data_IF_443214541668
#
_entry.id   IF_443214541668
#
_cell.length_a   1.000
_cell.length_b   1.000
_cell.length_c   1.000
_cell.angle_alpha   90.00
_cell.angle_beta   90.00
_cell.angle_gamma   90.00
#
_symmetry.space_group_name_H-M   'P 1'
#
loop_
_entity.id
_entity.type
_entity.pdbx_description
1 polymer ?
#
# COMPACT_ATOMS: atom_id res chain seq x y z
N UNK A 1 4.22 -40.72 28.74
CA UNK A 1 2.91 -40.14 28.30
C UNK A 1 1.72 -39.58 29.32
N UNK A 2 1.92 -40.16 30.60
CA UNK A 2 1.33 -39.73 31.76
C UNK A 2 1.66 -38.13 32.12
N UNK A 3 3.31 -38.28 31.82
CA UNK A 3 3.52 -36.31 32.28
C UNK A 3 2.84 -35.71 31.50
N UNK A 4 3.35 -36.16 30.10
CA UNK A 4 2.17 -34.67 29.10
C UNK A 4 0.95 -34.76 29.19
N UNK A 5 0.13 -35.45 29.88
CA UNK A 5 -1.33 -35.52 29.62
C UNK A 5 -1.65 -34.66 30.75
N UNK A 6 -0.43 -34.82 31.80
CA UNK A 6 -0.78 -33.97 33.32
C UNK A 6 -0.22 -32.67 32.86
N UNK A 7 0.57 -32.22 32.28
CA UNK A 7 1.18 -30.99 31.75
C UNK A 7 0.23 -30.38 30.69
N UNK A 8 -0.34 -31.25 29.87
CA UNK A 8 -1.98 -30.34 29.03
C UNK A 8 -2.85 -29.98 29.88
N UNK A 9 -3.41 -30.31 30.32
CA UNK A 9 -4.48 -30.39 31.51
C UNK A 9 -4.07 -29.09 32.75
N UNK A 10 -2.85 -29.11 33.16
CA UNK A 10 -2.21 -27.97 33.92
C UNK A 10 -2.32 -26.66 33.04
N UNK A 11 -1.82 -26.76 31.64
CA UNK A 11 -2.04 -25.67 31.11
C UNK A 11 -2.83 -24.87 29.88
N UNK A 12 -4.14 -24.98 31.01
CA UNK A 12 -5.63 -24.96 30.04
C UNK A 12 -6.04 -23.53 31.02
N UNK A 13 -6.31 -22.48 29.65
CA UNK A 13 -7.40 -21.29 30.89
C UNK A 13 -8.80 -21.74 30.50
N UNK A 14 -9.70 -22.11 31.77
CA UNK A 14 -11.41 -22.97 31.66
C UNK A 14 -11.95 -21.77 32.15
N UNK A 15 -13.08 -21.23 31.08
CA UNK A 15 -14.13 -20.06 32.07
C UNK A 15 -15.34 -20.78 32.60
N UNK A 16 -14.97 -20.38 34.67
CA UNK A 16 -16.03 -20.97 34.79
C UNK A 16 -17.30 -20.69 35.44
N UNK A 17 -17.31 -19.78 34.24
CA UNK A 17 -19.25 -19.79 34.37
C UNK A 17 -19.31 -18.19 35.32
N UNK A 18 -20.64 -17.79 35.31
CA UNK A 18 -21.13 -16.92 36.01
C UNK A 18 -22.03 -17.45 37.32
N UNK A 19 -21.56 -16.84 38.41
CA UNK A 19 -22.52 -17.59 39.52
C UNK A 19 -23.76 -16.61 39.90
N UNK A 20 -25.06 -16.73 39.48
CA UNK A 20 -26.09 -15.52 40.05
C UNK A 20 -26.35 -15.70 41.55
N UNK A 21 -25.73 -14.30 41.95
CA UNK A 21 -25.85 -13.92 43.73
C UNK A 21 -27.30 -13.18 43.76
N UNK A 22 -27.67 -12.36 44.89
CA UNK A 22 -28.88 -12.25 45.26
C UNK A 22 -28.24 -10.54 44.82
N UNK A 23 -27.31 -9.87 44.89
CA UNK A 23 -26.71 -8.91 44.70
C UNK A 23 -26.00 -8.74 42.95
N UNK A 24 -25.80 -9.47 41.73
CA UNK A 24 -25.57 -9.64 40.74
C UNK A 24 -24.91 -11.30 40.06
N UNK A 25 -24.99 -11.26 38.69
CA UNK A 25 -23.75 -12.08 38.64
C UNK A 25 -22.47 -11.95 38.50
N UNK A 26 -22.11 -12.73 39.45
CA UNK A 26 -20.39 -13.05 39.53
C UNK A 26 -19.74 -13.92 38.78
N UNK A 27 -18.77 -13.55 37.59
CA UNK A 27 -18.26 -14.05 36.61
C UNK A 27 -16.87 -14.62 37.21
N UNK A 28 -16.60 -16.19 37.67
CA UNK A 28 -15.90 -17.29 37.87
C UNK A 28 -14.66 -17.42 36.91
N UNK A 29 -13.37 -17.34 36.66
CA UNK A 29 -12.91 -17.70 35.83
C UNK A 29 -11.54 -18.63 36.87
N UNK A 30 -11.29 -19.51 36.25
CA UNK A 30 -9.95 -20.93 36.54
C UNK A 30 -8.90 -20.15 35.93
N UNK A 31 -7.60 -19.65 36.53
CA UNK A 31 -6.63 -18.99 36.12
C UNK A 31 -5.27 -20.31 36.58
N UNK A 32 -5.45 -21.47 35.41
CA UNK A 32 -4.28 -22.17 35.69
C UNK A 32 -2.88 -22.36 35.09
N UNK A 33 -3.31 -20.92 33.75
CA UNK A 33 -2.05 -20.97 32.95
C UNK A 33 -1.04 -20.78 33.68
N UNK A 34 0.36 -21.29 33.32
CA UNK A 34 1.80 -21.31 34.14
C UNK A 34 2.51 -20.46 32.32
N UNK A 35 3.44 -19.58 32.95
CA UNK A 35 4.19 -19.03 31.96
C UNK A 35 5.63 -19.04 31.88
N UNK A 36 5.87 -19.84 33.06
CA UNK A 36 7.28 -20.27 33.60
C UNK A 36 7.33 -21.55 34.10
N UNK A 37 8.65 -21.77 33.58
CA UNK A 37 9.50 -23.00 34.11
C UNK A 37 9.18 -23.25 35.58
N UNK A 38 9.55 -22.22 36.29
CA UNK A 38 9.70 -22.60 37.71
C UNK A 38 8.06 -22.94 38.14
N UNK A 39 7.20 -22.25 37.66
CA UNK A 39 5.78 -22.73 37.85
C UNK A 39 5.38 -24.28 37.59
N UNK A 40 5.80 -24.47 36.45
CA UNK A 40 6.06 -25.79 35.76
C UNK A 40 6.65 -27.10 36.83
N UNK A 41 7.53 -26.30 37.78
CA UNK A 41 8.25 -27.19 38.82
C UNK A 41 7.67 -27.77 39.67
N UNK A 42 6.82 -26.71 39.88
CA UNK A 42 5.87 -27.22 41.17
C UNK A 42 4.26 -28.15 40.78
N UNK A 43 4.14 -28.28 39.71
CA UNK A 43 3.21 -29.46 39.11
C UNK A 43 3.95 -30.60 40.03
N UNK A 44 2.50 -31.00 40.85
CA UNK A 44 2.27 -32.53 41.06
C UNK A 44 1.89 -33.45 40.07
N UNK A 45 3.04 -34.48 39.88
CA UNK A 45 2.99 -35.29 38.60
C UNK A 45 2.31 -37.03 39.45
N UNK A 46 2.52 -37.42 40.30
CA UNK A 46 2.30 -38.61 41.12
C UNK A 46 2.09 -38.66 42.34
N UNK A 47 0.78 -38.87 43.19
CA UNK A 47 0.73 -38.81 44.30
C UNK A 47 0.20 -39.98 44.73
N UNK A 48 1.59 -40.53 45.23
CA UNK A 48 1.52 -41.81 46.28
C UNK A 48 0.35 -42.28 47.41
N UNK A 49 -0.39 -43.16 47.61
CA UNK A 49 -1.66 -43.91 48.31
C UNK A 49 -0.61 -43.43 49.50
N UNK A 50 -0.07 -43.27 50.48
CA UNK A 50 0.53 -42.23 51.21
C UNK A 50 0.42 -40.93 51.26
N UNK A 51 -0.47 -40.04 50.28
CA UNK A 51 -0.15 -38.78 50.46
C UNK A 51 1.07 -37.89 50.12
N UNK A 52 1.81 -38.88 49.75
CA UNK A 52 3.06 -38.18 49.36
C UNK A 52 3.06 -37.44 47.50
N UNK A 53 3.58 -36.54 47.63
CA UNK A 53 3.39 -35.81 46.09
C UNK A 53 4.59 -35.86 45.40
N UNK A 54 5.09 -36.10 44.39
CA UNK A 54 6.10 -36.19 43.48
C UNK A 54 5.59 -35.18 42.11
N UNK A 55 6.48 -33.87 42.62
CA UNK A 55 6.47 -32.98 41.68
C UNK A 55 7.49 -32.85 40.42
N UNK A 56 7.13 -32.14 39.33
CA UNK A 56 7.64 -32.06 37.96
C UNK A 56 9.24 -32.33 38.31
N UNK A 57 9.42 -30.97 39.16
CA UNK A 57 11.13 -30.58 39.04
C UNK A 57 11.70 -31.60 39.86
N UNK A 58 11.28 -32.53 40.64
CA UNK A 58 11.77 -33.57 40.88
C UNK A 58 12.50 -34.37 40.02
N UNK A 59 11.62 -34.69 38.91
CA UNK A 59 12.03 -35.88 38.01
C UNK A 59 12.50 -35.37 36.52
N UNK A 60 12.30 -34.00 36.22
CA UNK A 60 12.70 -33.79 35.32
C UNK A 60 13.68 -32.13 35.61
N UNK A 61 14.51 -31.58 34.40
CA UNK A 61 15.25 -30.67 34.05
C UNK A 61 14.34 -29.15 33.52
N UNK A 62 13.83 -28.08 33.75
CA UNK A 62 12.86 -27.42 33.08
C UNK A 62 13.93 -26.36 32.80
N UNK A 63 13.73 -25.92 31.94
CA UNK A 63 14.18 -24.35 31.65
C UNK A 63 13.68 -23.87 30.70
N UNK A 64 13.34 -22.19 30.94
CA UNK A 64 13.17 -21.82 30.41
C UNK A 64 13.88 -21.07 28.77
N UNK A 65 13.31 -22.19 27.72
CA UNK A 65 14.30 -21.25 26.48
C UNK A 65 13.51 -20.40 25.58
N UNK A 66 13.95 -20.49 24.60
CA UNK A 66 13.77 -19.97 23.32
C UNK A 66 12.98 -20.95 22.69
N UNK A 67 12.43 -21.17 21.16
CA UNK A 67 11.95 -22.15 20.96
C UNK A 67 13.34 -22.33 20.04
N UNK A 68 13.73 -23.69 20.30
CA UNK A 68 15.05 -24.35 19.17
C UNK A 68 14.83 -24.50 18.08
N UNK A 69 14.99 -23.68 17.29
CA UNK A 69 14.72 -23.72 15.46
C UNK A 69 15.34 -24.05 15.11
N UNK A 70 16.02 -24.82 14.05
CA UNK A 70 16.82 -24.68 13.04
C UNK A 70 17.04 -23.36 11.85
N UNK A 71 15.86 -22.83 12.15
CA UNK A 71 15.55 -21.58 11.23
C UNK A 71 16.28 -19.99 11.82
N UNK A 72 17.13 -19.59 11.16
CA UNK A 72 18.00 -18.20 11.33
C UNK A 72 18.02 -17.64 10.03
N UNK A 73 17.76 -16.50 10.25
CA UNK A 73 17.90 -15.20 9.02
C UNK A 73 19.27 -14.29 9.20
N UNK A 74 19.83 -14.48 7.74
CA UNK A 74 21.09 -13.67 7.91
C UNK A 74 20.85 -12.62 7.18
N UNK A 75 21.59 -11.57 7.30
CA UNK A 75 21.29 -10.57 6.17
C UNK A 75 23.20 -9.86 5.97
N UNK A 76 23.81 -9.73 4.70
CA UNK A 76 25.38 -9.81 4.78
C UNK A 76 26.10 -10.39 5.62
N UNK A 77 25.51 -11.71 5.90
CA UNK A 77 26.81 -12.22 6.81
C UNK A 77 26.70 -12.45 8.25
N UNK A 78 25.59 -11.66 8.87
CA UNK A 78 25.41 -11.22 10.32
C UNK A 78 24.11 -11.86 10.29
N UNK A 79 23.99 -12.51 11.31
CA UNK A 79 22.96 -13.19 12.17
C UNK A 79 21.54 -12.05 12.29
N UNK A 80 20.04 -11.51 11.60
CA UNK A 80 19.18 -11.04 11.65
C UNK A 80 17.89 -11.59 11.81
N UNK A 81 17.05 -10.08 11.97
CA UNK A 81 16.05 -10.96 12.31
C UNK A 81 15.62 -9.83 10.80
N UNK A 82 14.37 -10.54 9.87
CA UNK A 82 13.79 -9.96 9.88
C UNK A 82 12.43 -9.15 9.98
N UNK A 83 11.78 -8.45 9.86
CA UNK A 83 10.69 -7.87 10.12
C UNK A 83 10.13 -7.23 8.85
N UNK A 84 8.77 -8.14 8.53
CA UNK A 84 7.98 -7.22 7.68
C UNK A 84 7.11 -6.17 7.63
N UNK A 85 6.87 -5.15 7.39
CA UNK A 85 5.81 -4.60 7.61
C UNK A 85 4.80 -4.15 6.47
N UNK A 86 3.72 -4.65 6.27
CA UNK A 86 2.65 -4.06 5.51
C UNK A 86 1.40 -3.32 5.66
N UNK A 87 0.73 -2.36 4.90
CA UNK A 87 0.45 -1.68 4.79
C UNK A 87 -1.61 -2.33 5.14
N UNK A 88 -1.85 -1.08 5.90
CA UNK A 88 -3.51 -1.75 5.81
C UNK A 88 -4.50 -0.61 5.60
N UNK A 89 -5.34 -0.89 5.14
CA UNK A 89 -6.66 -0.14 4.29
C UNK A 89 -5.82 0.71 2.91
N UNK A 90 -6.51 1.65 3.27
CA UNK A 90 -6.24 2.64 2.11
C UNK A 90 -4.85 3.29 1.80
N UNK A 91 -3.96 3.16 2.82
CA UNK A 91 -2.49 3.84 3.01
C UNK A 91 -1.76 3.40 1.78
N UNK A 92 -1.04 4.67 1.23
CA UNK A 92 -0.30 4.58 0.07
C UNK A 92 1.14 3.51 0.48
N UNK A 93 1.86 3.34 -0.55
CA UNK A 93 3.07 3.11 -0.46
C UNK A 93 4.48 4.07 0.10
N UNK A 94 4.23 5.00 0.37
CA UNK A 94 4.99 5.93 0.61
C UNK A 94 4.49 6.43 2.02
N UNK A 95 3.10 6.49 2.45
CA UNK A 95 3.15 6.51 3.45
C UNK A 95 3.26 5.91 4.81
N UNK A 96 3.38 4.55 4.07
CA UNK A 96 4.07 3.88 5.03
C UNK A 96 5.64 3.67 5.31
N UNK A 97 6.16 3.61 3.88
CA UNK A 97 7.51 3.58 4.61
C UNK A 97 8.52 5.31 4.69
N UNK A 98 7.60 6.28 4.78
CA UNK A 98 7.94 7.29 5.32
C UNK A 98 7.38 7.12 7.11
N UNK A 99 6.33 6.50 7.38
CA UNK A 99 6.63 6.52 9.13
C UNK A 99 7.02 5.53 9.46
N UNK A 100 7.73 4.44 8.83
CA UNK A 100 8.68 3.37 9.14
C UNK A 100 10.07 3.72 9.24
N UNK A 101 10.37 4.89 8.39
CA UNK A 101 11.85 5.57 8.28
C UNK A 101 11.82 6.34 9.43
N UNK A 102 10.14 7.27 10.17
CA UNK A 102 10.16 8.13 10.75
C UNK A 102 10.47 7.36 12.19
N UNK A 103 9.87 6.09 12.43
CA UNK A 103 9.80 5.70 13.43
C UNK A 103 11.27 4.62 14.15
N UNK A 104 12.19 4.18 12.82
CA UNK A 104 13.28 3.82 12.50
C UNK A 104 14.38 4.49 13.13
N UNK A 105 14.39 6.19 12.68
CA UNK A 105 14.96 7.35 13.37
C UNK A 105 15.18 7.10 15.33
N UNK A 106 13.44 7.19 14.88
CA UNK A 106 12.97 7.11 17.02
C UNK A 106 13.98 6.15 17.73
N UNK A 107 13.80 4.84 17.20
CA UNK A 107 14.46 3.43 17.70
C UNK A 107 15.64 3.66 17.63
N UNK A 108 16.31 3.82 16.48
CA UNK A 108 17.81 3.10 16.37
C UNK A 108 18.52 3.74 17.92
N UNK A 109 18.37 4.85 18.11
CA UNK A 109 19.51 5.46 19.71
C UNK A 109 19.17 4.39 20.45
N UNK A 110 17.89 4.13 20.72
CA UNK A 110 17.58 3.08 22.09
C UNK A 110 17.75 1.49 21.58
N UNK A 111 18.42 1.50 21.08
CA UNK A 111 19.21 -0.20 20.58
C UNK A 111 19.97 0.00 21.04
N UNK A 112 20.37 -1.55 21.93
CA UNK A 112 21.75 -2.18 22.86
C UNK A 112 22.32 -2.10 22.02
N UNK A 113 24.19 -2.21 22.14
CA UNK A 113 25.22 -1.90 21.62
C UNK A 113 25.11 -3.60 20.86
N UNK A 114 25.54 -3.09 19.47
CA UNK A 114 25.47 -4.88 18.70
C UNK A 114 24.52 -5.05 17.83
N UNK A 115 23.40 -4.05 18.06
CA UNK A 115 22.10 -4.34 17.34
C UNK A 115 21.87 -3.32 16.35
N UNK A 116 21.93 -3.62 14.96
CA UNK A 116 21.59 -2.83 13.69
C UNK A 116 20.29 -3.06 13.44
N UNK A 117 19.68 -2.13 13.18
CA UNK A 117 18.52 -1.47 12.19
C UNK A 117 18.58 -1.27 11.02
N UNK A 118 18.32 -1.51 10.08
CA UNK A 118 18.27 -1.31 8.57
C UNK A 118 17.27 -1.63 8.00
N UNK A 119 16.40 -1.02 6.85
CA UNK A 119 15.61 -1.18 5.61
C UNK A 119 16.38 -2.04 4.57
N UNK A 120 16.00 -3.21 4.45
CA UNK A 120 16.72 -3.81 3.49
C UNK A 120 15.65 -4.02 2.00
N UNK A 121 14.09 -3.54 1.86
CA UNK A 121 13.38 -4.11 0.73
C UNK A 121 12.12 -2.94 1.22
N UNK A 122 12.80 -1.38 0.35
CA UNK A 122 11.75 -0.48 0.39
C UNK A 122 11.00 -0.59 -1.27
N UNK A 123 9.48 -1.20 -1.12
CA UNK A 123 8.71 -0.96 -2.55
C UNK A 123 8.06 0.06 -2.67
N UNK A 124 8.54 1.03 -1.61
CA UNK A 124 7.43 2.45 -2.00
C UNK A 124 8.56 3.35 -3.18
N UNK A 125 10.02 2.68 -3.17
CA UNK A 125 11.35 3.07 -3.81
C UNK A 125 11.07 2.89 -5.13
N UNK A 126 10.65 1.80 -5.21
CA UNK A 126 10.35 1.18 -6.85
C UNK A 126 9.18 1.71 -7.47
N UNK A 127 8.08 2.23 -6.64
CA UNK A 127 6.74 2.62 -6.52
C UNK A 127 7.07 4.43 -7.14
N UNK A 128 8.05 5.06 -6.70
CA UNK A 128 8.07 6.76 -6.88
C UNK A 128 9.36 6.36 -8.19
N UNK A 129 10.22 5.56 -8.32
CA UNK A 129 10.98 5.88 -9.37
C UNK A 129 10.08 5.56 -10.35
N UNK A 130 8.81 4.55 -10.67
CA UNK A 130 7.97 4.12 -11.56
C UNK A 130 7.20 5.07 -12.33
N UNK A 131 6.67 6.03 -10.54
CA UNK A 131 5.61 7.29 -11.11
C UNK A 131 6.58 8.50 -11.48
N UNK A 132 7.87 8.34 -11.21
CA UNK A 132 8.90 9.03 -11.70
C UNK A 132 9.06 9.33 -13.09
N UNK A 133 9.39 7.99 -13.38
CA UNK A 133 9.58 7.88 -14.84
C UNK A 133 8.38 7.78 -16.46
N UNK A 134 7.66 7.35 -15.61
CA UNK A 134 5.85 7.77 -16.30
C UNK A 134 5.92 9.19 -16.42
N UNK A 135 5.95 10.20 -15.32
CA UNK A 135 5.60 11.58 -15.41
C UNK A 135 6.90 12.25 -16.34
N UNK A 136 8.10 11.44 -16.19
CA UNK A 136 8.95 11.86 -17.49
C UNK A 136 8.86 11.94 -18.47
N UNK A 137 8.46 10.83 -18.82
CA UNK A 137 8.10 10.15 -20.37
C UNK A 137 6.92 11.20 -20.58
N UNK A 138 5.86 11.26 -19.81
CA UNK A 138 4.57 11.72 -20.25
C UNK A 138 4.52 13.54 -20.39
N UNK A 139 5.81 13.63 -19.51
CA UNK A 139 6.35 15.22 -19.59
C UNK A 139 7.36 15.32 -21.14
N UNK A 140 7.98 14.32 -21.47
CA UNK A 140 8.63 14.35 -22.56
C UNK A 140 7.62 14.28 -24.05
N UNK A 141 7.12 13.34 -23.66
CA UNK A 141 5.73 13.00 -25.03
C UNK A 141 5.18 14.38 -25.22
N UNK A 142 4.44 15.38 -24.14
CA UNK A 142 3.88 16.33 -23.83
C UNK A 142 4.77 17.44 -24.92
N UNK A 143 5.89 17.59 -24.50
CA UNK A 143 7.01 18.46 -25.16
C UNK A 143 6.91 18.46 -26.86
N UNK A 144 7.41 16.93 -26.73
CA UNK A 144 7.30 16.77 -28.44
C UNK A 144 6.17 17.04 -29.62
N UNK A 145 4.91 16.48 -28.68
CA UNK A 145 3.70 17.16 -28.84
C UNK A 145 3.58 18.69 -29.48
N UNK A 146 3.87 19.32 -28.39
CA UNK A 146 3.61 20.93 -28.55
C UNK A 146 4.79 21.28 -29.46
N UNK A 147 6.01 20.71 -29.44
CA UNK A 147 6.91 21.46 -30.58
C UNK A 147 6.55 20.78 -31.80
N UNK A 148 5.91 19.96 -31.90
CA UNK A 148 5.81 19.58 -33.51
C UNK A 148 4.46 20.37 -33.94
N UNK A 149 3.45 20.65 -33.05
CA UNK A 149 2.18 21.50 -33.47
C UNK A 149 2.52 23.14 -33.64
N UNK A 150 3.98 23.09 -32.88
CA UNK A 150 4.22 24.59 -32.69
C UNK A 150 4.85 24.92 -34.28
N UNK A 151 5.59 23.50 -34.93
CA UNK A 151 6.12 23.36 -36.05
C UNK A 151 5.45 23.52 -37.49
N UNK A 152 4.15 22.54 -37.45
CA UNK A 152 3.03 22.22 -38.33
C UNK A 152 2.10 23.39 -38.53
N UNK A 153 1.51 24.10 -37.15
CA UNK A 153 0.38 24.34 -37.40
C UNK A 153 0.81 25.93 -37.21
N UNK A 154 -0.17 26.85 -37.47
CA UNK A 154 0.14 28.25 -37.13
C UNK A 154 -0.62 28.93 -35.64
N UNK A 155 0.65 29.68 -35.28
CA UNK A 155 0.99 30.06 -33.77
C UNK A 155 -0.67 29.97 -33.24
N UNK A 156 -1.39 30.87 -34.17
CA UNK A 156 -2.72 30.92 -32.95
C UNK A 156 -3.51 29.73 -32.85
N UNK A 157 -3.59 28.71 -34.16
CA UNK A 157 -4.76 27.30 -33.86
C UNK A 157 -3.46 26.39 -33.07
N UNK A 158 -2.60 26.40 -33.03
CA UNK A 158 -1.29 25.59 -31.83
C UNK A 158 -1.98 25.78 -30.80
N UNK A 159 -2.07 27.05 -30.54
CA UNK A 159 -2.49 27.77 -29.27
C UNK A 159 -3.62 27.72 -28.55
N UNK A 160 -4.98 27.36 -29.36
CA UNK A 160 -5.87 26.74 -28.79
C UNK A 160 -5.82 25.11 -28.69
N UNK A 161 -5.55 24.84 -29.51
CA UNK A 161 -4.88 22.97 -29.50
C UNK A 161 -4.43 22.73 -28.43
N UNK A 162 -3.20 23.63 -27.70
CA UNK A 162 -2.57 23.48 -26.73
C UNK A 162 -3.15 23.71 -25.31
N UNK A 163 -3.94 25.04 -25.46
CA UNK A 163 -5.21 24.98 -24.27
C UNK A 163 -6.10 24.09 -23.65
N UNK A 164 -6.61 22.56 -25.15
CA UNK A 164 -7.29 22.19 -24.79
C UNK A 164 -6.88 20.96 -23.81
N UNK A 165 -5.50 20.80 -23.56
CA UNK A 165 -4.78 19.66 -22.95
C UNK A 165 -5.00 20.24 -21.25
N UNK A 166 -4.57 20.82 -20.74
CA UNK A 166 -4.55 21.27 -19.51
C UNK A 166 -5.94 21.48 -18.95
N UNK A 167 -7.19 22.03 -19.84
CA UNK A 167 -8.52 22.12 -19.52
C UNK A 167 -9.36 20.52 -19.40
N UNK A 168 -8.70 19.35 -20.32
CA UNK A 168 -9.08 17.97 -20.39
C UNK A 168 -8.87 17.40 -18.62
N UNK A 169 -7.49 17.98 -18.42
CA UNK A 169 -6.57 17.10 -17.37
C UNK A 169 -7.37 17.55 -16.06
N UNK A 170 -7.87 18.88 -15.91
CA UNK A 170 -8.13 19.69 -15.19
C UNK A 170 -9.76 19.66 -15.05
N UNK A 171 -10.18 19.06 -16.12
CA UNK A 171 -11.87 18.33 -15.98
C UNK A 171 -11.40 16.77 -15.39
N UNK A 172 -10.99 16.27 -16.01
CA UNK A 172 -10.67 14.82 -15.66
C UNK A 172 -10.20 14.68 -13.84
N UNK A 173 -9.77 15.76 -13.26
CA UNK A 173 -9.35 15.72 -11.78
C UNK A 173 -10.21 16.18 -11.15
N UNK A 174 -11.25 16.90 -11.74
CA UNK A 174 -12.37 17.19 -10.77
C UNK A 174 -13.28 15.88 -11.32
N UNK A 175 -13.11 15.81 -11.80
CA UNK A 175 -14.67 14.41 -11.61
C UNK A 175 -13.86 13.07 -11.26
N UNK A 176 -12.32 12.69 -10.99
CA UNK A 176 -11.90 11.90 -10.46
C UNK A 176 -12.22 11.61 -9.18
N UNK A 177 -11.93 12.60 -8.04
CA UNK A 177 -13.37 11.42 -7.02
C UNK A 177 -14.63 11.50 -6.81
N UNK A 178 -14.86 11.95 -7.87
CA UNK A 178 -16.50 11.67 -7.80
C UNK A 178 -17.03 9.98 -8.72
N UNK A 179 -15.88 9.78 -9.13
CA UNK A 179 -15.51 8.55 -9.86
C UNK A 179 -14.90 7.00 -9.00
N UNK A 180 -14.50 7.73 -7.67
CA UNK A 180 -13.96 6.97 -6.81
C UNK A 180 -12.14 6.26 -7.98
N UNK A 181 -11.67 7.07 -8.52
CA UNK A 181 -10.40 6.71 -8.99
C UNK A 181 -9.25 7.82 -8.23
N UNK A 182 -8.24 6.96 -7.97
CA UNK A 182 -7.10 7.60 -7.39
C UNK A 182 -6.16 7.56 -8.65
N UNK A 183 -4.96 8.75 -7.75
CA UNK A 183 -3.74 8.80 -9.16
C UNK A 183 -3.06 7.88 -8.44
N UNK A 184 -3.06 6.71 -9.66
CA UNK A 184 -2.03 5.95 -9.41
C UNK A 184 -0.99 5.08 -11.15
N UNK A 185 -0.23 4.29 -11.32
CA UNK A 185 0.39 4.33 -12.28
C UNK A 185 -0.72 3.80 -13.35
N UNK A 186 -1.43 3.02 -13.09
CA UNK A 186 -2.72 2.92 -13.94
C UNK A 186 -3.20 4.45 -14.66
N UNK A 187 -3.81 4.70 -13.75
CA UNK A 187 -4.46 6.20 -14.27
C UNK A 187 -3.30 7.24 -15.32
N UNK A 188 -1.97 6.86 -14.61
CA UNK A 188 -1.12 7.88 -15.49
C UNK A 188 -1.02 7.02 -17.06
N UNK A 189 -0.74 6.26 -17.08
CA UNK A 189 -0.84 5.49 -18.14
C UNK A 189 -1.98 5.61 -18.95
N UNK A 190 -3.25 5.91 -18.40
CA UNK A 190 -4.30 6.16 -18.84
C UNK A 190 -4.59 7.91 -19.78
N UNK A 191 -3.76 8.36 -18.83
CA UNK A 191 -3.44 9.99 -19.13
C UNK A 191 -2.45 10.06 -20.28
N UNK A 192 -1.43 9.41 -20.09
CA UNK A 192 -0.61 9.68 -21.73
C UNK A 192 -1.60 8.90 -22.57
N UNK A 193 -2.07 7.61 -22.77
CA UNK A 193 -2.59 7.24 -24.08
C UNK A 193 -4.10 8.24 -24.55
N UNK A 194 -4.19 9.27 -23.37
CA UNK A 194 -5.74 9.96 -23.27
C UNK A 194 -5.02 11.46 -24.05
N UNK A 195 -3.97 11.51 -23.81
CA UNK A 195 -3.02 12.91 -24.32
C UNK A 195 -3.17 12.87 -25.75
N UNK A 196 -2.40 11.57 -26.38
CA UNK A 196 -2.40 11.68 -27.73
C UNK A 196 -3.90 11.55 -28.61
N UNK A 197 -4.80 11.01 -28.21
CA UNK A 197 -5.90 10.64 -28.86
C UNK A 197 -7.31 12.29 -28.88
N UNK A 198 -6.85 12.80 -27.27
CA UNK A 198 -7.67 14.49 -27.28
C UNK A 198 -7.17 15.42 -27.92
N UNK A 199 -5.60 15.79 -28.20
CA UNK A 199 -4.73 16.10 -29.19
C UNK A 199 -5.24 16.03 -30.60
N UNK A 200 -4.96 14.93 -30.85
CA UNK A 200 -5.45 14.42 -32.61
C UNK A 200 -7.03 15.15 -32.86
N UNK A 201 -7.83 15.17 -31.76
CA UNK A 201 -9.45 15.84 -31.74
C UNK A 201 -9.14 17.15 -32.24
N UNK A 202 -8.99 17.60 -31.32
CA UNK A 202 -8.54 19.16 -31.24
C UNK A 202 -7.76 19.40 -32.67
N UNK A 203 -6.60 18.99 -33.31
CA UNK A 203 -5.90 19.16 -34.48
C UNK A 203 -7.04 19.41 -36.26
N UNK A 204 -7.47 17.84 -35.70
CA UNK A 204 -8.38 18.04 -36.89
C UNK A 204 -9.48 19.22 -37.21
N UNK A 205 -10.50 19.51 -35.98
CA UNK A 205 -11.19 20.29 -35.89
C UNK A 205 -10.52 21.66 -35.94
N UNK A 206 -9.25 21.77 -35.76
CA UNK A 206 -8.86 23.35 -35.44
C UNK A 206 -8.15 23.44 -37.27
N UNK A 207 -7.54 22.49 -37.43
CA UNK A 207 -7.23 22.47 -39.18
C UNK A 207 -8.46 22.44 -40.16
N UNK A 208 -9.41 22.05 -39.59
CA UNK A 208 -10.76 22.12 -40.75
C UNK A 208 -11.09 23.59 -40.41
N UNK A 209 -11.40 24.21 -39.23
CA UNK A 209 -11.41 25.30 -39.43
C UNK A 209 -10.78 26.45 -39.70
N UNK A 210 -9.44 25.95 -39.85
CA UNK A 210 -8.24 27.20 -40.55
C UNK A 210 -8.23 26.87 -42.21
N UNK A 211 -8.46 25.77 -42.60
CA UNK A 211 -8.94 25.83 -43.72
C UNK A 211 -10.03 26.73 -44.58
N UNK A 212 -11.08 26.76 -43.69
CA UNK A 212 -12.28 27.32 -44.55
C UNK A 212 -11.97 28.91 -44.21
N UNK A 213 -11.18 29.12 -43.14
CA UNK A 213 -10.94 31.12 -43.09
C UNK A 213 -10.03 30.63 -44.27
N UNK A 214 -8.54 30.05 -44.58
CA UNK A 214 -8.38 30.58 -46.11
C UNK A 214 -9.11 30.32 -46.98
N UNK A 215 -9.67 29.91 -47.03
CA UNK A 215 -10.71 30.42 -48.60
C UNK A 215 -11.75 30.85 -48.48
N UNK A 216 -11.33 32.10 -47.50
CA UNK A 216 -12.50 33.28 -47.18
C UNK A 216 -13.39 33.64 -46.25
N UNK A 217 -13.79 32.43 -45.39
CA UNK A 217 -15.36 32.49 -44.94
C UNK A 217 -14.91 33.73 -44.16
N UNK A 218 -15.66 34.08 -43.01
CA UNK A 218 -15.76 34.70 -41.60
C UNK A 218 -15.61 33.98 -40.58
N UNK A 219 -15.34 34.12 -39.74
CA UNK A 219 -14.78 33.55 -38.47
C UNK A 219 -15.33 32.94 -37.71
N UNK A 220 -16.74 33.14 -37.78
CA UNK A 220 -17.81 32.56 -37.24
C UNK A 220 -18.59 31.01 -38.43
N UNK A 221 -18.39 31.54 -39.54
CA UNK A 221 -19.09 30.71 -40.72
C UNK A 221 -17.56 29.47 -40.67
N UNK A 222 -16.61 29.62 -40.50
CA UNK A 222 -15.73 28.76 -40.73
C UNK A 222 -15.42 28.04 -39.40
N UNK A 223 -15.89 28.56 -37.98
CA UNK A 223 -16.34 28.02 -37.23
C UNK A 223 -16.86 27.07 -37.28
N UNK A 224 -17.94 27.62 -37.12
CA UNK A 224 -19.06 26.30 -37.62
C UNK A 224 -19.54 25.68 -38.78
N UNK A 225 -18.58 26.11 -39.78
CA UNK A 225 -18.48 24.83 -41.22
C UNK A 225 -17.47 23.61 -40.46
N UNK A 226 -16.25 23.89 -40.34
CA UNK A 226 -15.27 23.06 -39.83
C UNK A 226 -15.57 22.23 -38.43
N UNK A 227 -16.37 23.21 -38.04
CA UNK A 227 -16.21 21.75 -36.49
C UNK A 227 -17.84 20.74 -37.44
N UNK A 228 -18.38 21.13 -37.96
CA UNK A 228 -19.64 20.38 -38.22
C UNK A 228 -19.21 19.62 -39.30
N UNK A 229 -18.66 19.52 -40.43
CA UNK A 229 -17.99 18.74 -41.36
C UNK A 229 -17.24 17.51 -40.57
N UNK A 230 -16.14 17.81 -39.12
CA UNK A 230 -15.45 16.76 -38.75
C UNK A 230 -15.83 15.68 -37.49
N UNK A 231 -17.98 16.98 -37.05
CA UNK A 231 -18.51 16.28 -36.26
C UNK A 231 -18.70 14.81 -35.76
N UNK A 232 -18.79 14.17 -37.21
CA UNK A 232 -19.11 12.57 -36.96
C UNK A 232 -17.67 11.99 -36.27
N UNK A 233 -16.60 12.01 -37.02
CA UNK A 233 -15.43 11.27 -37.04
C UNK A 233 -14.71 11.78 -35.82
N UNK A 234 -14.92 12.92 -35.41
CA UNK A 234 -14.83 13.36 -33.57
C UNK A 234 -15.32 12.67 -32.25
N UNK A 235 -16.78 12.36 -32.35
CA UNK A 235 -17.73 11.90 -31.94
C UNK A 235 -17.71 10.54 -31.54
N UNK A 236 -16.68 10.00 -32.52
CA UNK A 236 -16.72 8.15 -33.00
C UNK A 236 -16.28 7.70 -33.11
N UNK A 237 -14.27 8.69 -32.78
CA UNK A 237 -13.31 8.08 -32.20
C UNK A 237 -13.01 7.57 -31.00
#
# INVERSE_FOLDING_TARGET
AEVATRLRNASVELPGGGVKTRGGEILVRMKERRDYGRQFAQLPIVMTADGSEVRLGQIANIRDGFEESDRYSTYDGKRAVMVEVYRVGDQTPTQVAAAVKRHLDEIRPTLPPGIEADITRDMSEIYEQRVGLLLRNGAIGLCLVLVILGLFLEARLAFWVMMGIPISFLGSFLLMPSAGVTINMMSLFAYIIVLGIVVDDAIIVGENVYHHRQEGMSFSQAAVRGAREVAMPVTFS
#
